data_IF_025147181106
#
_entry.id   IF_025147181106
#
_cell.length_a   1.000
_cell.length_b   1.000
_cell.length_c   1.000
_cell.angle_alpha   90.00
_cell.angle_beta   90.00
_cell.angle_gamma   90.00
#
_symmetry.space_group_name_H-M   'P 1'
#
loop_
_entity.id
_entity.type
_entity.pdbx_description
1 polymer ?
#
# COMPACT_ATOMS: atom_id res chain seq x y z
N UNK A 1 -29.77 11.96 35.19
CA UNK A 1 -28.17 12.10 34.74
C UNK A 1 -28.43 11.90 33.09
N UNK A 2 -28.27 12.74 32.58
CA UNK A 2 -27.96 12.86 31.10
C UNK A 2 -26.75 12.06 30.42
N UNK A 3 -27.05 10.73 29.43
CA UNK A 3 -26.27 10.35 29.05
C UNK A 3 -25.63 11.07 28.06
N UNK A 4 -24.24 11.11 27.63
CA UNK A 4 -23.37 12.36 26.62
C UNK A 4 -24.09 10.68 25.18
N UNK A 5 -24.67 11.18 24.64
CA UNK A 5 -24.05 11.02 22.95
C UNK A 5 -22.59 10.43 23.04
N UNK A 6 -22.18 9.68 23.32
CA UNK A 6 -20.80 9.15 22.39
C UNK A 6 -20.81 9.65 20.85
N UNK A 7 -20.90 10.94 20.71
CA UNK A 7 -20.92 10.84 19.19
C UNK A 7 -19.87 10.34 18.70
N UNK A 8 -20.14 8.87 18.08
CA UNK A 8 -19.35 7.91 17.54
C UNK A 8 -19.03 9.13 15.73
N UNK A 9 -18.50 10.26 15.67
CA UNK A 9 -17.99 11.12 14.83
C UNK A 9 -16.89 10.78 13.63
N UNK A 10 -16.90 9.89 12.73
CA UNK A 10 -16.01 9.74 12.12
C UNK A 10 -14.74 9.55 12.41
N UNK A 11 -14.45 7.89 12.66
CA UNK A 11 -13.09 7.89 12.24
C UNK A 11 -13.22 7.42 10.77
N UNK A 12 -12.90 8.46 9.84
CA UNK A 12 -13.18 8.03 8.41
C UNK A 12 -11.98 6.63 7.95
N UNK A 13 -13.10 5.19 7.91
CA UNK A 13 -12.58 4.46 7.50
C UNK A 13 -12.19 4.61 5.41
N UNK A 14 -11.58 5.09 5.38
CA UNK A 14 -10.24 5.12 3.68
C UNK A 14 -9.98 3.70 3.55
N UNK A 15 -10.71 3.17 1.94
CA UNK A 15 -10.46 2.28 1.61
C UNK A 15 -8.89 2.96 0.61
N UNK A 16 -8.01 1.58 0.47
CA UNK A 16 -6.60 2.26 0.26
C UNK A 16 -6.56 1.03 -0.68
N UNK A 17 -5.88 1.44 -2.04
CA UNK A 17 -5.66 0.15 -3.03
C UNK A 17 -3.98 0.00 -3.14
N UNK A 18 -3.71 -0.68 -2.46
CA UNK A 18 -2.27 -1.04 -2.45
C UNK A 18 -1.89 -2.05 -3.58
N UNK A 19 -1.08 -1.57 -4.83
CA UNK A 19 -0.70 -2.01 -5.98
C UNK A 19 0.86 -2.57 -5.36
N UNK A 20 1.01 -3.75 -5.98
CA UNK A 20 2.42 -4.42 -6.24
C UNK A 20 2.82 -4.91 -7.52
N UNK A 21 3.49 -4.69 -8.48
CA UNK A 21 3.57 -5.45 -9.83
C UNK A 21 2.07 -5.63 -10.31
N UNK A 22 1.39 -6.79 -10.55
CA UNK A 22 0.35 -7.21 -11.09
C UNK A 22 -0.97 -7.34 -9.69
N UNK A 23 -0.44 -7.27 -8.72
CA UNK A 23 -1.21 -7.45 -7.54
C UNK A 23 -1.98 -6.27 -7.14
N UNK A 24 -3.24 -6.40 -7.01
CA UNK A 24 -4.03 -4.85 -6.30
C UNK A 24 -4.66 -5.78 -5.17
N UNK A 25 -4.14 -5.27 -4.09
CA UNK A 25 -4.51 -5.28 -2.40
C UNK A 25 -5.76 -4.36 -1.89
N UNK A 26 -6.82 -4.85 -1.78
CA UNK A 26 -7.70 -3.39 -1.39
C UNK A 26 -7.41 -3.57 0.57
N UNK A 27 -7.13 -2.76 1.01
CA UNK A 27 -7.14 -2.51 2.18
C UNK A 27 -8.02 -1.59 2.95
N UNK A 28 -8.94 -1.66 4.07
CA UNK A 28 -9.45 -0.60 4.52
C UNK A 28 -9.24 0.05 5.87
N UNK A 29 -8.49 1.00 6.19
CA UNK A 29 -7.83 1.40 6.72
C UNK A 29 -8.45 2.65 7.69
N UNK A 30 -7.80 3.14 8.74
CA UNK A 30 -8.63 4.34 8.92
C UNK A 30 -7.86 5.36 9.33
N UNK A 31 -7.83 6.84 8.87
CA UNK A 31 -7.11 8.43 8.94
C UNK A 31 -6.34 7.86 10.05
N UNK A 32 -6.37 7.43 11.26
CA UNK A 32 -5.98 8.04 12.37
C UNK A 32 -4.73 6.32 12.66
N UNK A 33 -4.65 5.80 11.39
CA UNK A 33 -3.59 5.09 11.42
C UNK A 33 -2.54 5.42 11.20
N UNK A 34 -1.06 4.25 11.92
CA UNK A 34 0.04 4.72 11.33
C UNK A 34 0.55 3.83 10.20
N UNK A 35 1.45 4.00 9.80
CA UNK A 35 1.86 3.36 8.38
C UNK A 35 2.33 2.46 9.31
N UNK A 36 3.44 2.61 10.27
CA UNK A 36 3.16 1.35 10.96
C UNK A 36 2.66 -0.19 10.80
N UNK A 37 1.44 0.66 11.80
CA UNK A 37 0.28 -0.67 11.61
C UNK A 37 -0.46 -1.40 10.20
N UNK A 38 -0.27 -0.18 9.41
CA UNK A 38 -0.72 -0.37 8.00
C UNK A 38 0.20 -1.72 6.99
N UNK A 39 1.90 -1.51 7.08
CA UNK A 39 2.40 -2.36 6.93
C UNK A 39 2.24 -3.74 7.44
N UNK A 40 2.09 -4.05 8.63
CA UNK A 40 1.77 -4.93 9.54
C UNK A 40 0.73 -5.69 8.95
N UNK A 41 -0.65 -5.36 8.55
CA UNK A 41 -1.35 -5.27 8.23
C UNK A 41 -1.20 -5.85 6.43
N UNK A 42 -0.30 -5.19 6.07
CA UNK A 42 -0.08 -5.39 4.58
C UNK A 42 0.17 -6.78 5.01
N UNK A 43 1.35 -6.92 5.59
CA UNK A 43 2.21 -8.48 5.50
C UNK A 43 1.40 -9.22 6.18
N UNK A 44 1.01 -9.45 6.77
CA UNK A 44 -0.20 -10.28 7.50
C UNK A 44 -0.84 -10.72 6.05
N UNK A 45 -1.66 -9.77 5.25
CA UNK A 45 -2.59 -10.09 4.19
C UNK A 45 -1.88 -11.18 3.22
N UNK A 46 -0.60 -10.52 3.04
CA UNK A 46 0.30 -11.02 2.15
C UNK A 46 1.42 -12.49 2.32
N UNK A 47 1.63 -12.51 3.18
CA UNK A 47 1.85 -14.07 4.23
C UNK A 47 0.69 -15.17 4.08
N UNK A 48 -0.34 -14.75 3.85
CA UNK A 48 -1.81 -15.43 4.15
C UNK A 48 -2.26 -15.76 2.60
N UNK A 49 -2.04 -14.54 1.89
CA UNK A 49 -2.55 -14.85 0.61
C UNK A 49 -1.66 -15.33 -0.19
N UNK A 50 -0.25 -14.70 -0.36
CA UNK A 50 1.23 -15.10 -1.38
C UNK A 50 2.06 -15.63 -0.26
N UNK A 51 2.06 -16.99 0.33
CA UNK A 51 2.90 -17.60 0.76
C UNK A 51 4.33 -17.90 -0.22
N UNK A 52 4.09 -18.23 -0.98
CA UNK A 52 5.02 -18.44 -2.25
C UNK A 52 5.96 -17.20 -2.56
N UNK A 53 5.78 -15.49 -2.43
CA UNK A 53 6.27 -14.38 -2.83
C UNK A 53 5.02 -13.53 -3.89
N UNK A 54 5.09 -12.24 -3.47
CA UNK A 54 4.58 -11.34 -4.85
C UNK A 54 5.27 -11.41 -5.82
N UNK A 55 4.89 -11.03 -7.13
CA UNK A 55 4.82 -11.45 -8.62
C UNK A 55 4.91 -9.79 -8.72
N UNK A 56 6.20 -9.16 -9.21
CA UNK A 56 6.04 -7.93 -9.73
C UNK A 56 5.68 -7.54 -10.88
N UNK A 57 6.07 -8.45 -12.16
CA UNK A 57 5.70 -8.30 -12.94
C UNK A 57 5.39 -9.73 -13.98
N UNK A 58 4.09 -10.24 -14.89
CA UNK A 58 4.22 -11.03 -15.82
C UNK A 58 5.21 -11.62 -16.76
N UNK A 59 5.95 -10.62 -17.22
CA UNK A 59 7.06 -11.21 -17.46
C UNK A 59 8.83 -11.56 -17.01
N UNK A 60 8.02 -11.04 -15.75
CA UNK A 60 9.70 -11.10 -14.64
C UNK A 60 9.51 -12.17 -13.77
N UNK A 61 10.12 -13.22 -14.06
CA UNK A 61 10.38 -14.37 -12.75
C UNK A 61 10.83 -13.94 -11.24
N UNK A 62 10.83 -12.85 -11.17
CA UNK A 62 11.41 -11.82 -10.01
C UNK A 62 10.39 -12.12 -8.60
N UNK A 63 10.15 -13.38 -8.15
CA UNK A 63 9.15 -13.09 -7.00
C UNK A 63 9.95 -12.58 -5.68
N UNK A 64 9.35 -11.60 -5.57
CA UNK A 64 9.62 -10.59 -3.88
C UNK A 64 9.38 -11.93 -2.88
N UNK A 65 9.94 -11.95 -1.86
CA UNK A 65 10.18 -12.87 -0.77
C UNK A 65 8.67 -12.23 0.29
N UNK A 66 8.26 -12.74 0.78
CA UNK A 66 7.57 -12.02 1.81
C UNK A 66 7.87 -12.30 3.30
N UNK A 67 8.92 -11.81 3.77
CA UNK A 67 9.31 -12.38 5.40
C UNK A 67 8.35 -12.96 5.80
N UNK A 68 7.85 -14.11 7.36
CA UNK A 68 7.58 -13.74 7.59
C UNK A 68 7.47 -13.29 9.25
N UNK A 69 8.35 -12.25 9.55
CA UNK A 69 8.24 -11.12 10.54
C UNK A 69 8.81 -9.64 10.26
N UNK A 70 7.88 -8.67 10.63
CA UNK A 70 7.84 -7.77 10.15
C UNK A 70 8.98 -6.67 10.50
N UNK A 71 9.90 -7.29 11.09
CA UNK A 71 11.00 -6.38 11.47
C UNK A 71 12.59 -6.83 10.37
N UNK A 72 11.81 -7.91 9.97
CA UNK A 72 13.07 -8.27 8.80
C UNK A 72 13.04 -7.72 7.17
N UNK A 73 11.85 -6.62 7.32
CA UNK A 73 11.35 -6.30 5.94
C UNK A 73 11.38 -4.80 6.16
N UNK A 74 11.28 -4.08 5.26
CA UNK A 74 11.19 -2.59 5.19
C UNK A 74 9.95 -2.29 4.31
N UNK A 75 8.74 -1.47 4.77
CA UNK A 75 8.05 -1.37 3.26
C UNK A 75 8.22 0.38 3.27
N UNK A 76 8.45 0.17 1.55
CA UNK A 76 8.09 1.71 1.00
C UNK A 76 6.88 1.82 0.27
N UNK A 77 6.66 3.02 0.63
CA UNK A 77 5.10 3.45 0.31
C UNK A 77 5.12 4.57 -0.87
N UNK A 78 4.79 4.78 -2.32
CA UNK A 78 4.53 5.79 -2.99
C UNK A 78 3.19 6.01 -3.20
N UNK A 79 2.91 7.21 -3.08
CA UNK A 79 1.68 7.55 -3.97
C UNK A 79 1.66 7.94 -6.35
N UNK A 80 0.60 7.45 -6.68
CA UNK A 80 0.67 7.63 -7.99
C UNK A 80 0.97 9.55 -8.38
N UNK A 81 2.03 9.88 -8.97
CA UNK A 81 1.85 11.14 -9.74
C UNK A 81 0.53 11.72 -9.84
N UNK A 82 0.19 11.31 -10.20
CA UNK A 82 -1.50 10.75 -11.10
C UNK A 82 -2.12 10.06 -10.97
N UNK A 83 -3.34 10.46 -10.04
CA UNK A 83 -4.42 9.64 -9.74
C UNK A 83 -5.34 8.95 -10.62
N UNK A 84 -5.93 9.49 -11.98
CA UNK A 84 -6.11 9.61 -12.78
C UNK A 84 -5.51 8.26 -13.70
N UNK A 85 -3.54 8.49 -14.00
CA UNK A 85 -2.73 8.01 -14.53
C UNK A 85 -1.46 7.26 -13.81
N UNK A 86 -1.86 5.91 -13.27
CA UNK A 86 -0.95 5.30 -13.02
C UNK A 86 0.76 4.97 -13.74
N UNK A 87 0.93 5.21 -14.23
CA UNK A 87 1.48 4.85 -16.00
C UNK A 87 2.49 6.36 -15.63
N UNK A 88 2.07 7.51 -15.11
CA UNK A 88 2.86 8.54 -15.16
C UNK A 88 4.21 8.38 -14.33
N UNK A 89 4.14 6.95 -13.26
CA UNK A 89 4.76 6.98 -12.72
C UNK A 89 4.34 6.92 -10.78
N UNK A 90 5.54 6.84 -9.66
CA UNK A 90 4.91 6.95 -8.66
C UNK A 90 6.06 7.87 -7.89
N UNK A 91 5.38 8.51 -7.29
CA UNK A 91 6.37 9.10 -6.11
C UNK A 91 6.29 8.76 -4.19
N UNK A 92 7.47 8.86 -4.33
CA UNK A 92 7.92 7.92 -2.89
C UNK A 92 7.60 9.16 -2.06
N UNK A 93 6.74 8.57 -0.75
CA UNK A 93 6.20 9.17 0.14
C UNK A 93 6.62 9.46 1.58
N UNK A 94 8.29 8.68 0.98
CA UNK A 94 9.03 8.70 2.53
C UNK A 94 8.08 8.24 4.08
N UNK A 95 6.86 7.57 4.10
CA UNK A 95 6.16 7.24 4.71
C UNK A 95 7.04 6.54 6.10
N UNK A 96 7.23 7.58 7.16
CA UNK A 96 7.61 7.25 8.69
C UNK A 96 6.52 6.49 9.22
N UNK A 97 6.96 5.27 9.85
CA UNK A 97 6.20 4.42 10.95
C UNK A 97 5.34 4.81 11.49
N UNK A 98 6.22 6.13 12.49
CA UNK A 98 5.05 6.60 13.23
C UNK A 98 4.01 7.78 12.55
N UNK A 99 4.10 8.29 11.02
CA UNK A 99 2.93 8.82 10.90
C UNK A 99 1.48 8.22 10.43
N UNK A 100 0.72 9.38 10.43
CA UNK A 100 -0.82 8.88 10.30
C UNK A 100 -0.49 9.46 8.52
N UNK A 101 -2.05 8.04 7.90
CA UNK A 101 -2.24 7.66 6.95
C UNK A 101 -3.11 9.41 6.41
N UNK A 102 -3.40 9.89 7.63
CA UNK A 102 -4.24 11.43 7.11
C UNK A 102 -3.69 12.20 6.48
N UNK A 103 -2.24 12.21 7.37
CA UNK A 103 -1.51 13.10 7.16
C UNK A 103 -0.31 12.96 5.88
N UNK A 104 -0.58 11.84 5.65
CA UNK A 104 0.74 12.17 4.49
C UNK A 104 -0.34 12.21 3.08
N UNK A 105 -1.27 12.35 2.94
CA UNK A 105 -2.34 12.42 1.77
C UNK A 105 -2.81 11.59 1.32
N UNK A 106 -3.29 10.37 2.33
CA UNK A 106 -3.87 9.18 2.00
C UNK A 106 -5.37 8.92 2.06
N UNK A 107 -6.26 9.29 1.05
CA UNK A 107 -7.63 9.39 0.78
C UNK A 107 -8.21 8.51 0.72
N UNK A 108 -10.17 8.13 1.11
CA UNK A 108 -10.29 7.28 0.10
C UNK A 108 -10.34 6.76 -1.15
N UNK A 109 -10.26 5.84 -1.57
CA UNK A 109 -10.38 4.95 -2.87
C UNK A 109 -8.68 5.21 -3.53
N UNK A 110 -7.57 5.86 -2.86
CA UNK A 110 -6.47 6.20 -3.51
C UNK A 110 -5.68 4.81 -3.65
N UNK A 111 -5.08 5.17 -4.55
CA UNK A 111 -3.84 3.76 -4.97
C UNK A 111 -3.07 4.41 -4.74
N UNK A 112 -2.13 3.51 -3.74
CA UNK A 112 -0.58 3.65 -3.24
C UNK A 112 0.39 2.42 -3.75
N UNK A 113 1.35 2.85 -4.36
CA UNK A 113 2.04 1.65 -4.85
C UNK A 113 3.03 1.56 -3.52
N UNK A 114 3.54 0.08 -3.10
CA UNK A 114 4.24 -0.21 -2.20
C UNK A 114 4.98 -1.19 -2.54
N UNK A 115 6.39 -1.20 -1.97
CA UNK A 115 7.74 -1.87 -2.13
C UNK A 115 8.04 -2.47 -0.91
N UNK A 116 8.14 -4.13 -1.22
CA UNK A 116 9.03 -5.22 0.16
C UNK A 116 10.76 -4.29 -0.42
N UNK A 117 11.17 -4.30 0.51
CA UNK A 117 12.97 -3.85 0.45
C UNK A 117 13.58 -4.47 1.99
N UNK A 118 14.86 -5.05 1.81
CA UNK A 118 15.59 -5.60 2.91
C UNK A 118 15.29 -4.33 3.92
N UNK A 119 15.72 -4.56 5.26
CA UNK A 119 16.02 -3.23 6.32
C UNK A 119 17.37 -2.38 5.98
N UNK A 120 17.91 -3.29 5.15
CA UNK A 120 19.48 -2.46 4.54
C UNK A 120 19.16 -2.20 3.69
N UNK A 121 18.46 -2.23 2.63
CA UNK A 121 18.49 -1.41 1.46
C UNK A 121 17.71 -0.01 1.26
N UNK A 122 18.75 0.51 -0.08
CA UNK A 122 18.18 2.05 0.54
C UNK A 122 17.04 2.25 -0.07
N UNK A 123 16.02 2.95 0.56
CA UNK A 123 14.88 3.72 -0.05
C UNK A 123 14.81 4.25 -1.48
N UNK A 124 16.19 4.80 -1.56
CA UNK A 124 16.25 5.94 -2.42
C UNK A 124 15.98 5.62 -3.72
N UNK A 125 16.51 4.11 -3.86
CA UNK A 125 16.49 3.03 -5.17
C UNK A 125 15.22 2.39 -5.89
N UNK A 126 14.41 2.65 -4.47
CA UNK A 126 13.51 1.72 -4.83
C UNK A 126 12.21 1.82 -6.00
N UNK A 127 12.22 0.62 -7.39
CA UNK A 127 11.29 0.79 -8.50
C UNK A 127 9.82 0.59 -7.80
N UNK A 128 8.91 1.38 -7.58
CA UNK A 128 7.57 0.87 -7.69
C UNK A 128 6.73 0.90 -9.17
N UNK A 129 7.36 -0.77 -9.62
CA UNK A 129 7.04 -1.13 -10.73
C UNK A 129 5.51 -1.84 -10.30
N UNK A 130 4.41 -0.98 -10.56
CA UNK A 130 3.03 -1.16 -10.79
C UNK A 130 3.10 -1.52 -12.09
N UNK A 131 2.55 -3.43 -12.72
CA UNK A 131 2.09 -3.53 -13.89
C UNK A 131 0.04 -2.79 -13.58
N UNK A 132 0.07 -1.73 -14.35
CA UNK A 132 -2.04 -1.55 -14.23
C UNK A 132 -2.19 -2.61 -15.62
N UNK A 133 -3.16 -3.31 -15.00
CA UNK A 133 -3.47 -4.25 -16.41
C UNK A 133 -4.33 -3.26 -16.93
N UNK A 134 -4.04 -2.76 -18.09
CA UNK A 134 -4.85 -1.81 -19.31
C UNK A 134 -6.13 -2.83 -19.18
N UNK A 135 -7.26 -2.62 -18.65
CA UNK A 135 -8.21 -2.84 -19.30
C UNK A 135 -8.61 -2.71 -20.97
N UNK A 136 -7.92 -2.67 -21.97
CA UNK A 136 -8.14 -2.93 -23.07
C UNK A 136 -9.63 -3.45 -23.21
N UNK A 137 -10.50 -2.02 -23.79
CA UNK A 137 -11.55 -2.13 -24.40
C UNK A 137 -12.73 -2.37 -23.10
N UNK A 138 -13.35 -1.57 -22.49
CA UNK A 138 -14.72 -1.94 -22.56
C UNK A 138 -15.79 -0.29 -22.76
N UNK A 139 -15.33 -0.02 -23.90
CA UNK A 139 -16.43 1.00 -24.90
C UNK A 139 -16.89 0.03 -26.30
N UNK A 140 -17.30 -0.41 -26.65
CA UNK A 140 -18.09 -0.83 -27.89
C UNK A 140 -19.41 -0.81 -27.88
#
# INVERSE_FOLDING_TARGET
MPRVPRNAVDDPEISVRLKYGIHTIFLFTMVDWTFSRLTTELLSILRDRYPDGLTASTGDPQKTPVPASDDDIRVAYALPKNANDLSQGWKNIKAQPSDLLGKKGLTDTCSVAFALLDPTADEGDVQFQVEVPTLEDEEA
#
